data_IF_030366635841
#
_entry.id   IF_030366635841
#
_cell.length_a   1.000
_cell.length_b   1.000
_cell.length_c   1.000
_cell.angle_alpha   90.00
_cell.angle_beta   90.00
_cell.angle_gamma   90.00
#
_symmetry.space_group_name_H-M   'P 1'
#
loop_
_entity.id
_entity.type
_entity.pdbx_description
1 polymer ?
#
# COMPACT_ATOMS: atom_id res chain seq x y z
N UNK A 1 7.48 13.17 -12.23
CA UNK A 1 7.68 11.71 -11.43
C UNK A 1 7.85 11.92 -10.52
N UNK A 2 8.69 12.01 -9.23
CA UNK A 2 8.57 11.75 -8.37
C UNK A 2 7.12 12.13 -7.50
N UNK A 3 6.94 13.77 -8.06
CA UNK A 3 5.41 14.17 -7.37
C UNK A 3 4.46 13.35 -7.94
N UNK A 4 3.94 12.68 -9.17
CA UNK A 4 3.19 11.41 -8.90
C UNK A 4 3.46 11.04 -7.96
N UNK A 5 4.78 9.84 -7.69
CA UNK A 5 4.43 8.84 -6.95
C UNK A 5 3.78 9.55 -5.24
N UNK A 6 4.72 10.45 -5.03
CA UNK A 6 4.42 11.29 -3.98
C UNK A 6 2.62 11.62 -3.65
N UNK A 7 2.34 12.09 -4.57
CA UNK A 7 0.59 11.98 -4.60
C UNK A 7 0.01 11.02 -4.43
N UNK A 8 0.14 10.07 -4.83
CA UNK A 8 -0.58 8.73 -4.89
C UNK A 8 -0.23 8.12 -3.79
N UNK A 9 1.04 8.02 -3.08
CA UNK A 9 1.23 7.55 -1.61
C UNK A 9 0.34 8.21 -0.50
N UNK A 10 0.49 9.55 -0.92
CA UNK A 10 -0.51 10.73 -0.01
C UNK A 10 -2.16 10.28 0.08
N UNK A 11 -2.22 9.88 -1.11
CA UNK A 11 -4.05 9.44 -1.38
C UNK A 11 -4.16 8.31 -0.99
N UNK A 12 -3.31 6.88 -1.12
CA UNK A 12 -3.42 6.02 -0.65
C UNK A 12 -3.40 6.55 1.12
N UNK A 13 -2.35 7.12 1.69
CA UNK A 13 -2.62 6.81 3.11
C UNK A 13 -3.39 7.58 3.99
N UNK A 14 -4.21 8.59 3.06
CA UNK A 14 -5.39 9.19 3.64
C UNK A 14 -6.27 8.16 3.91
N UNK A 15 -6.58 7.63 2.78
CA UNK A 15 -7.09 6.48 2.43
C UNK A 15 -7.52 5.64 3.69
N UNK A 16 -6.61 4.99 3.77
CA UNK A 16 -6.44 4.21 4.82
C UNK A 16 -6.83 4.69 6.26
N UNK A 17 -6.47 6.27 6.36
CA UNK A 17 -6.29 6.68 7.97
C UNK A 17 -8.16 6.69 8.15
N UNK A 18 -8.27 7.12 7.09
CA UNK A 18 -10.41 7.65 6.97
C UNK A 18 -11.01 6.38 6.75
N UNK A 19 -10.41 5.37 6.24
CA UNK A 19 -10.98 4.01 6.61
C UNK A 19 -11.00 3.08 7.62
N UNK A 20 -9.96 3.39 8.73
CA UNK A 20 -9.56 2.91 9.66
C UNK A 20 -8.73 1.37 9.22
N UNK A 21 -8.17 1.65 7.86
CA UNK A 21 -7.84 0.29 8.04
C UNK A 21 -6.28 -0.01 8.32
N UNK A 22 -5.33 1.29 8.62
CA UNK A 22 -4.24 1.51 8.96
C UNK A 22 -3.84 -0.07 9.50
N UNK A 23 -4.50 -0.60 10.19
CA UNK A 23 -3.67 -1.54 11.16
C UNK A 23 -3.41 -3.41 9.89
N UNK A 24 -4.90 -3.30 9.42
CA UNK A 24 -4.81 -4.26 8.27
C UNK A 24 -4.04 -3.81 7.01
N UNK A 25 -3.43 -2.39 6.92
CA UNK A 25 -2.55 -2.46 5.85
C UNK A 25 -1.26 -2.06 6.23
N UNK A 26 -0.96 -2.24 7.40
CA UNK A 26 0.29 -2.37 8.20
C UNK A 26 0.61 -3.61 7.85
N UNK A 27 0.08 -4.75 8.30
CA UNK A 27 -0.14 -6.13 8.23
C UNK A 27 0.18 -6.47 6.87
N UNK A 28 -0.57 -6.36 5.81
CA UNK A 28 -0.57 -6.50 4.30
C UNK A 28 0.77 -6.59 3.94
N UNK A 29 1.08 -5.14 4.17
CA UNK A 29 2.82 -4.40 3.79
C UNK A 29 3.94 -5.27 3.99
N UNK A 30 3.46 -6.04 5.80
CA UNK A 30 4.62 -6.63 6.15
C UNK A 30 4.53 -7.98 5.73
N UNK A 31 3.54 -8.69 5.47
CA UNK A 31 2.77 -9.71 4.80
C UNK A 31 3.69 -9.70 3.33
N UNK A 32 3.95 -8.50 2.89
CA UNK A 32 4.25 -8.76 0.71
C UNK A 32 5.88 -8.45 1.51
N UNK A 33 6.21 -7.97 2.78
CA UNK A 33 7.62 -7.78 2.37
C UNK A 33 8.39 -9.00 2.69
N UNK A 34 7.98 -9.97 3.25
CA UNK A 34 8.36 -11.44 3.24
C UNK A 34 8.43 -11.69 1.93
N UNK A 35 7.60 -12.19 1.08
CA UNK A 35 7.10 -12.80 0.15
C UNK A 35 8.45 -11.87 -1.46
N UNK A 36 8.97 -13.13 -1.48
CA UNK A 36 9.88 -12.31 -3.37
C UNK A 36 8.99 -12.04 -4.15
N UNK A 37 8.24 -12.52 -4.06
CA UNK A 37 6.99 -11.87 -6.20
C UNK A 37 7.45 -10.49 -6.07
N UNK A 38 7.13 -9.57 -4.51
CA UNK A 38 7.24 -8.04 -4.37
C UNK A 38 8.09 -7.00 -4.83
N UNK A 39 9.48 -7.69 -4.43
CA UNK A 39 10.45 -7.25 -4.33
C UNK A 39 10.96 -6.70 -5.24
N UNK A 40 10.32 -6.80 -6.59
CA UNK A 40 10.72 -6.03 -7.99
C UNK A 40 9.45 -4.61 -7.94
N UNK A 41 8.09 -4.49 -7.05
CA UNK A 41 7.48 -3.77 -6.87
C UNK A 41 8.12 -2.14 -6.18
N UNK A 42 8.03 -0.99 -6.77
CA UNK A 42 8.06 -0.40 -5.98
C UNK A 42 7.70 0.33 -5.12
N UNK A 43 7.73 1.13 -3.99
CA UNK A 43 6.73 1.48 -2.87
C UNK A 43 5.59 2.15 -3.01
N UNK A 44 5.38 2.50 -4.33
CA UNK A 44 4.51 2.72 -4.98
C UNK A 44 3.10 1.94 -4.98
N UNK A 45 3.67 0.89 -5.89
CA UNK A 45 3.30 -0.33 -6.50
C UNK A 45 2.68 -0.80 -5.11
N UNK A 46 3.87 -1.64 -4.15
CA UNK A 46 3.56 -1.96 -2.54
C UNK A 46 2.41 -1.92 -2.66
N UNK A 47 2.34 -0.29 -2.04
CA UNK A 47 0.96 0.65 -1.30
C UNK A 47 -0.07 0.15 -1.86
N UNK A 48 0.07 0.15 -3.62
CA UNK A 48 -1.60 0.25 -4.69
C UNK A 48 -1.58 -1.04 -3.98
N UNK A 49 -1.03 -2.09 -4.36
CA UNK A 49 -1.19 -3.85 -3.99
C UNK A 49 -1.66 -3.95 -2.92
N UNK A 50 -1.42 -3.22 -1.57
CA UNK A 50 -1.25 -3.58 -0.50
C UNK A 50 -3.43 -3.36 0.07
N UNK A 51 -3.26 -1.89 -0.71
CA UNK A 51 -4.87 -1.25 -0.85
C UNK A 51 -6.14 -1.53 -1.38
N UNK A 52 -5.33 -2.44 -2.75
CA UNK A 52 -6.24 -3.42 -3.13
C UNK A 52 -6.85 -4.72 -2.38
N UNK A 53 -5.87 -5.05 -1.71
CA UNK A 53 -6.12 -6.09 -1.39
C UNK A 53 -7.13 -6.14 -0.02
N UNK A 54 -6.89 -5.28 0.47
CA UNK A 54 -7.62 -5.18 2.35
C UNK A 54 -8.83 -4.20 1.77
N UNK A 55 -9.49 -3.82 0.65
CA UNK A 55 -10.64 -2.95 0.22
C UNK A 55 -11.26 -4.38 -0.41
N UNK A 56 -10.37 -5.38 -1.49
CA UNK A 56 -11.20 -6.71 -1.61
C UNK A 56 -11.69 -7.60 -0.65
N UNK A 57 -11.17 -8.10 0.49
CA UNK A 57 -11.05 -8.17 1.76
C UNK A 57 -11.75 -9.57 1.29
#
# INVERSE_FOLDING_TARGET
>A
MSKQTEDTMYAIHAEVTQSGLKNKFDKQLKKMSKQSKHKWKTVCERWEYALKRIKEK
#
